data_IF_165135678491
#
_entry.id   IF_165135678491
#
_cell.length_a   1.000
_cell.length_b   1.000
_cell.length_c   1.000
_cell.angle_alpha   90.00
_cell.angle_beta   90.00
_cell.angle_gamma   90.00
#
_symmetry.space_group_name_H-M   'P 1'
#
loop_
_entity.id
_entity.type
_entity.pdbx_description
1 polymer ?
#
# COMPACT_ATOMS: atom_id res chain seq x y z
N UNK A 1 13.99 -11.38 19.23
CA UNK A 1 12.90 -11.70 17.40
C UNK A 1 13.13 -9.97 17.30
N UNK A 2 13.33 -9.95 15.84
CA UNK A 2 13.07 -8.30 15.40
C UNK A 2 11.36 -7.92 15.45
N UNK A 3 11.12 -6.59 15.92
CA UNK A 3 10.05 -5.72 16.47
C UNK A 3 9.21 -5.65 14.95
N UNK A 4 8.54 -7.07 15.03
CA UNK A 4 7.87 -7.21 13.21
C UNK A 4 6.57 -6.65 13.64
N UNK A 5 6.05 -5.35 13.09
CA UNK A 5 4.61 -4.93 12.64
C UNK A 5 3.55 -5.86 11.66
N UNK A 6 4.24 -6.20 10.32
CA UNK A 6 3.69 -7.65 10.26
C UNK A 6 4.89 -8.90 9.58
N UNK A 7 4.07 -10.12 9.98
CA UNK A 7 5.08 -11.08 9.25
C UNK A 7 4.32 -12.07 8.60
N UNK A 8 4.99 -12.40 7.85
CA UNK A 8 3.99 -13.42 6.33
C UNK A 8 5.54 -14.59 5.68
N UNK A 9 4.40 -15.19 6.24
CA UNK A 9 5.36 -16.65 6.10
C UNK A 9 4.84 -17.85 5.06
N UNK A 10 5.51 -18.39 4.31
CA UNK A 10 4.96 -19.53 3.57
C UNK A 10 3.56 -19.26 2.61
N UNK A 11 2.98 -18.28 2.54
CA UNK A 11 1.85 -17.54 1.74
C UNK A 11 1.53 -18.15 0.35
N UNK A 12 0.71 -19.08 0.18
CA UNK A 12 -0.20 -19.61 -0.92
C UNK A 12 -1.49 -19.05 -1.32
N UNK A 13 -1.38 -18.52 -2.55
CA UNK A 13 -2.80 -18.02 -3.26
C UNK A 13 -3.16 -18.85 -4.02
N UNK A 14 -4.31 -19.37 -4.24
CA UNK A 14 -4.79 -19.75 -5.57
C UNK A 14 -6.24 -19.27 -5.93
N UNK A 15 -6.61 -19.15 -7.33
CA UNK A 15 -7.89 -19.48 -7.82
C UNK A 15 -8.04 -19.98 -8.64
N UNK A 16 -9.15 -21.38 -8.36
CA UNK A 16 -8.84 -22.54 -8.49
C UNK A 16 -7.91 -23.57 -8.82
N UNK A 17 -7.78 -23.56 -9.75
CA UNK A 17 -6.20 -24.01 -10.32
C UNK A 17 -4.83 -23.23 -10.88
N UNK A 18 -5.51 -22.02 -10.33
CA UNK A 18 -4.20 -21.22 -11.06
C UNK A 18 -4.02 -20.56 -9.82
N UNK A 19 -2.67 -21.07 -9.78
CA UNK A 19 -1.68 -20.40 -8.33
C UNK A 19 -1.04 -18.75 -8.56
N UNK A 20 -1.72 -18.07 -7.91
CA UNK A 20 -1.17 -16.91 -8.02
C UNK A 20 0.01 -16.35 -6.59
N UNK A 21 -0.01 -16.88 -5.58
CA UNK A 21 1.32 -16.60 -4.88
C UNK A 21 1.65 -17.81 -4.34
N UNK A 22 2.98 -18.01 -4.38
CA UNK A 22 3.23 -19.02 -4.21
C UNK A 22 4.61 -19.46 -2.89
N UNK A 23 4.32 -20.01 -2.16
CA UNK A 23 5.90 -19.37 -0.86
C UNK A 23 5.96 -18.37 -0.71
N UNK A 24 5.42 -17.47 -1.01
CA UNK A 24 5.48 -16.26 -0.30
C UNK A 24 5.98 -15.97 1.64
N UNK A 25 6.95 -15.24 1.48
CA UNK A 25 7.05 -14.73 2.83
C UNK A 25 7.98 -13.20 2.79
N UNK A 26 7.45 -12.77 3.59
CA UNK A 26 7.78 -11.03 3.43
C UNK A 26 7.12 -10.17 5.30
N UNK A 27 7.93 -9.37 5.49
CA UNK A 27 7.94 -8.81 6.99
C UNK A 27 7.56 -7.32 6.73
N UNK A 28 7.56 -6.69 7.88
CA UNK A 28 7.87 -5.22 8.09
C UNK A 28 7.39 -4.75 9.64
N UNK A 29 8.91 -4.14 9.70
CA UNK A 29 9.33 -3.38 10.83
C UNK A 29 8.77 -2.96 11.46
N UNK A 30 7.92 -2.24 12.95
CA UNK A 30 7.59 -1.28 13.12
C UNK A 30 7.89 -0.06 12.80
N UNK A 31 7.48 1.24 12.27
CA UNK A 31 7.77 2.09 12.19
C UNK A 31 8.97 2.44 11.15
N UNK A 32 8.84 1.27 10.17
CA UNK A 32 9.46 1.01 8.98
C UNK A 32 8.67 0.86 7.80
N UNK A 33 9.02 1.00 6.31
CA UNK A 33 8.59 0.72 5.42
C UNK A 33 9.35 -0.45 4.23
N UNK A 34 8.18 -1.66 4.39
CA UNK A 34 9.07 -2.36 3.63
C UNK A 34 8.19 -1.94 2.23
N UNK A 35 8.78 -2.43 0.97
CA UNK A 35 8.42 -2.14 -0.61
C UNK A 35 8.58 -3.52 -0.85
N UNK A 36 6.96 -3.38 -1.79
CA UNK A 36 6.54 -4.68 -2.34
C UNK A 36 6.85 -4.38 -4.00
N UNK A 37 7.90 -5.00 -4.79
CA UNK A 37 7.82 -4.64 -6.50
C UNK A 37 7.92 -5.62 -7.04
N UNK A 38 7.57 -5.20 -8.24
CA UNK A 38 7.75 -6.46 -9.37
C UNK A 38 6.62 -5.87 -10.28
N UNK A 39 7.00 -6.88 -11.46
CA UNK A 39 6.40 -6.35 -12.36
C UNK A 39 4.47 -6.54 -12.47
N UNK A 40 3.73 -6.04 -13.21
CA UNK A 40 2.41 -6.17 -13.06
C UNK A 40 1.42 -7.40 -13.10
N UNK A 41 0.87 -8.08 -12.57
CA UNK A 41 0.40 -9.46 -12.42
C UNK A 41 1.64 -10.50 -11.31
N UNK A 42 2.83 -9.70 -10.79
CA UNK A 42 3.11 -10.86 -10.31
C UNK A 42 2.78 -11.08 -8.72
N UNK A 43 1.29 -10.19 -8.16
CA UNK A 43 1.01 -10.68 -7.52
C UNK A 43 0.93 -9.94 -6.14
N UNK A 44 1.48 -9.22 -6.31
CA UNK A 44 1.74 -8.32 -5.09
C UNK A 44 0.46 -7.50 -4.71
N UNK A 45 -0.23 -6.63 -5.43
CA UNK A 45 -1.97 -6.54 -4.79
C UNK A 45 -2.89 -7.67 -4.43
N UNK A 46 -2.80 -9.09 -4.68
CA UNK A 46 -3.37 -9.67 -4.46
C UNK A 46 -2.94 -10.44 -3.02
N UNK A 47 -1.32 -10.30 -2.59
CA UNK A 47 -1.02 -10.40 -1.14
C UNK A 47 -1.27 -9.29 -0.11
N UNK A 48 -1.33 -7.87 -0.60
CA UNK A 48 -2.17 -7.01 -0.36
C UNK A 48 -3.48 -7.33 0.21
N UNK A 49 -4.33 -7.67 -0.41
CA UNK A 49 -5.50 -7.62 -0.32
C UNK A 49 -6.22 -9.18 0.86
N UNK A 50 -4.96 -10.02 0.64
CA UNK A 50 -5.14 -11.27 2.13
C UNK A 50 -4.45 -11.05 2.94
N UNK A 51 -4.03 -10.18 3.02
CA UNK A 51 -3.81 -9.14 4.52
C UNK A 51 -4.81 -8.67 5.41
N UNK A 52 -5.70 -8.40 3.97
CA UNK A 52 -7.17 -7.91 4.95
C UNK A 52 -7.77 -8.82 4.51
N UNK A 53 -8.02 -9.56 4.17
CA UNK A 53 -8.89 -10.95 4.07
C UNK A 53 -10.15 -10.05 2.79
N UNK A 54 -10.01 -9.43 1.81
CA UNK A 54 -10.41 -9.24 1.04
C UNK A 54 -10.16 -10.05 -0.35
N UNK A 55 -9.41 -11.32 -0.03
CA UNK A 55 -9.87 -11.72 -1.57
C UNK A 55 -11.58 -12.39 -1.39
N UNK A 56 -11.69 -12.76 -2.70
CA UNK A 56 -13.23 -13.47 -2.90
C UNK A 56 -12.84 -14.96 -2.40
N UNK A 57 -14.27 -15.31 -2.05
CA UNK A 57 -14.59 -16.67 -1.57
C UNK A 57 -14.11 -18.01 -2.36
N UNK A 58 -13.86 -17.09 -3.83
CA UNK A 58 -13.43 -18.28 -4.66
C UNK A 58 -11.75 -18.76 -4.22
N UNK A 59 -11.38 -17.89 -3.83
CA UNK A 59 -9.61 -17.88 -3.26
C UNK A 59 -9.25 -18.69 -2.33
N UNK A 60 -8.28 -19.74 -2.31
CA UNK A 60 -7.65 -20.65 -1.18
C UNK A 60 -6.57 -20.19 -0.76
N UNK A 61 -6.57 -19.68 0.64
CA UNK A 61 -5.11 -18.85 1.31
C UNK A 61 -4.71 -20.07 2.47
N UNK A 62 -3.40 -20.23 1.83
CA UNK A 62 -2.56 -21.47 3.22
C UNK A 62 -1.47 -20.36 3.21
N UNK A 63 -0.77 -20.65 4.90
CA UNK A 63 0.67 -19.75 5.27
C UNK A 63 -0.02 -19.24 6.12
N UNK A 64 1.11 -18.31 6.88
CA UNK A 64 0.54 -17.65 8.20
C UNK A 64 0.94 -16.15 8.10
N UNK A 65 0.35 -15.28 8.62
CA UNK A 65 0.56 -14.38 8.31
C UNK A 65 0.32 -13.27 10.24
N UNK A 66 1.27 -13.03 10.50
CA UNK A 66 0.77 -12.63 11.88
C UNK A 66 1.38 -10.83 11.69
N UNK A 67 -0.05 -10.13 12.29
CA UNK A 67 0.31 -8.93 12.79
C UNK A 67 0.16 -8.63 14.33
N UNK A 68 1.07 -7.36 14.44
CA UNK A 68 1.59 -7.22 15.95
C UNK A 68 1.62 -8.03 16.75
N UNK A 69 2.76 -9.37 16.78
CA UNK A 69 2.29 -10.59 16.95
C UNK A 69 1.03 -11.29 17.40
N UNK A 70 -0.10 -10.71 16.42
CA UNK A 70 -1.65 -12.12 16.43
C UNK A 70 -1.17 -12.88 15.20
N UNK A 71 -1.70 -13.90 15.34
CA UNK A 71 -1.77 -14.45 14.46
C UNK A 71 -3.41 -13.57 13.50
N UNK A 72 -3.55 -13.40 12.61
CA UNK A 72 -4.78 -13.00 11.92
C UNK A 72 -4.85 -13.81 10.86
N UNK A 73 -4.15 -15.36 9.87
CA UNK A 73 -4.53 -15.74 8.96
C UNK A 73 -6.27 -16.59 9.02
N UNK A 74 -6.63 -16.82 10.04
CA UNK A 74 -7.77 -17.47 10.42
C UNK A 74 -8.61 -16.61 11.22
N UNK A 75 -8.58 -15.81 11.71
CA UNK A 75 -9.43 -14.95 11.80
C UNK A 75 -10.84 -14.87 11.21
N UNK A 76 -11.86 -15.00 12.05
CA UNK A 76 -13.13 -14.86 11.33
C UNK A 76 -13.91 -13.72 10.96
N UNK A 77 -14.46 -13.26 9.88
CA UNK A 77 -14.91 -12.18 9.33
C UNK A 77 -14.91 -10.71 10.28
N UNK A 78 -16.04 -11.07 11.20
CA UNK A 78 -16.08 -10.44 12.64
C UNK A 78 -14.70 -10.17 13.28
N UNK A 79 -13.62 -10.95 13.23
CA UNK A 79 -12.69 -10.17 13.86
C UNK A 79 -11.71 -9.35 13.47
N UNK A 80 -11.78 -9.47 12.14
CA UNK A 80 -10.80 -9.19 10.80
C UNK A 80 -11.08 -7.66 10.87
N UNK A 81 -12.87 -7.51 10.85
CA UNK A 81 -13.64 -6.01 10.56
C UNK A 81 -13.17 -5.23 11.55
N UNK A 82 -12.65 -5.86 13.26
CA UNK A 82 -12.26 -4.91 13.93
C UNK A 82 -10.45 -4.29 13.76
N UNK A 83 -9.91 -4.98 12.27
CA UNK A 83 -8.45 -4.08 12.79
C UNK A 83 -8.73 -3.63 11.64
N UNK A 84 -9.63 -3.96 10.72
CA UNK A 84 -9.86 -3.19 8.90
C UNK A 84 -10.23 -1.70 9.28
N UNK A 85 -8.99 -0.37 8.67
CA UNK A 85 -9.87 0.59 9.09
C UNK A 85 -9.36 1.47 10.45
N UNK A 86 -8.87 0.44 10.92
CA UNK A 86 -8.69 1.02 13.01
C UNK A 86 -7.02 0.26 12.86
N UNK A 87 -6.67 -0.81 12.63
CA UNK A 87 -5.09 -0.69 12.65
C UNK A 87 -4.33 -1.10 11.74
N UNK A 88 -5.07 -1.38 10.70
CA UNK A 88 -4.57 -2.10 9.46
C UNK A 88 -5.32 -1.23 8.34
N UNK A 89 -5.47 -0.22 7.67
CA UNK A 89 -5.35 0.91 6.69
C UNK A 89 -4.85 0.18 5.22
N UNK A 90 -5.86 0.48 3.91
CA UNK A 90 -5.21 0.33 2.63
C UNK A 90 -5.34 1.62 1.99
N UNK A 91 -4.54 1.59 0.77
CA UNK A 91 -4.96 3.00 -0.31
C UNK A 91 -4.91 2.21 -1.46
N UNK A 92 -5.86 1.93 -2.15
CA UNK A 92 -6.29 1.29 -3.12
C UNK A 92 -5.92 1.76 -4.41
N UNK A 93 -5.21 1.23 -5.29
CA UNK A 93 -4.17 1.56 -6.69
C UNK A 93 -5.82 2.67 -7.47
N UNK A 94 -6.87 2.43 -7.47
CA UNK A 94 -7.94 3.07 -8.25
C UNK A 94 -8.94 4.03 -7.34
N UNK A 95 -8.29 5.26 -7.45
CA UNK A 95 -9.24 6.43 -6.44
C UNK A 95 -10.64 6.54 -7.26
N UNK A 96 -11.01 6.67 -8.21
CA UNK A 96 -12.15 6.42 -8.93
C UNK A 96 -13.03 5.55 -8.43
N UNK A 97 -12.40 3.91 -7.88
CA UNK A 97 -13.50 2.91 -7.74
C UNK A 97 -13.82 3.27 -6.03
N UNK A 98 -12.47 3.36 -5.69
CA UNK A 98 -12.61 3.36 -3.83
C UNK A 98 -13.48 4.37 -3.44
N UNK A 99 -13.61 6.16 -3.47
CA UNK A 99 -14.40 7.05 -3.76
C UNK A 99 -16.15 6.86 -3.80
N UNK A 100 -16.94 6.69 -2.88
CA UNK A 100 -18.19 7.01 -3.37
C UNK A 100 -19.11 8.13 -3.94
N UNK A 101 -19.25 8.11 -5.27
CA UNK A 101 -19.40 9.22 -6.06
C UNK A 101 -20.56 10.36 -5.41
N UNK A 102 -21.65 9.35 -5.02
CA UNK A 102 -22.97 10.38 -4.16
C UNK A 102 -22.75 10.59 -2.69
N UNK A 103 -22.00 10.48 -1.73
CA UNK A 103 -21.56 11.45 -0.66
C UNK A 103 -20.31 12.13 -1.08
N UNK A 104 -20.50 13.07 -0.32
CA UNK A 104 -19.21 14.38 0.03
C UNK A 104 -18.21 13.46 0.82
N UNK A 105 -17.22 14.28 0.31
CA UNK A 105 -15.47 13.77 0.92
C UNK A 105 -15.39 14.29 2.38
N UNK A 106 -16.61 15.05 2.92
CA UNK A 106 -16.58 15.30 4.46
C UNK A 106 -17.25 14.03 4.95
N UNK A 107 -18.71 13.64 4.71
CA UNK A 107 -19.36 12.28 4.93
C UNK A 107 -18.72 11.34 4.88
N UNK A 108 -18.17 11.05 3.41
CA UNK A 108 -16.99 9.67 3.79
C UNK A 108 -15.95 9.53 4.60
N UNK A 109 -15.58 10.67 5.25
CA UNK A 109 -13.89 10.83 6.35
C UNK A 109 -15.13 10.65 7.44
N UNK A 110 -15.77 11.82 7.80
CA UNK A 110 -16.79 10.96 9.37
C UNK A 110 -17.35 10.08 9.74
N UNK A 111 -17.91 9.18 8.18
CA UNK A 111 -17.83 7.59 8.51
C UNK A 111 -17.22 6.90 9.33
N UNK A 112 -15.78 7.32 8.70
CA UNK A 112 -15.01 6.34 9.53
C UNK A 112 -14.79 6.20 10.60
N UNK A 113 -14.82 7.84 10.77
CA UNK A 113 -14.27 8.94 12.47
C UNK A 113 -15.57 7.88 13.37
N UNK A 114 -16.81 7.73 12.88
CA UNK A 114 -17.94 7.02 13.63
C UNK A 114 -18.06 5.64 13.72
N UNK A 115 -17.48 5.14 12.69
CA UNK A 115 -17.83 3.59 12.70
C UNK A 115 -16.49 2.88 13.50
N UNK A 116 -15.27 3.73 14.06
CA UNK A 116 -14.11 2.75 14.74
C UNK A 116 -13.91 3.87 15.70
N UNK A 117 -14.42 4.98 15.88
CA UNK A 117 -13.95 5.67 17.23
C UNK A 117 -15.71 6.57 17.76
N UNK A 118 -15.94 6.16 18.86
CA UNK A 118 -16.99 6.60 19.42
C UNK A 118 -17.14 8.15 19.57
N UNK A 119 -16.95 8.59 18.39
CA UNK A 119 -17.14 9.86 17.94
C UNK A 119 -19.02 10.63 17.79
N UNK A 120 -19.01 11.77 18.43
CA UNK A 120 -19.84 12.73 17.63
C UNK A 120 -20.17 13.04 16.24
N UNK A 121 -20.90 13.31 15.93
CA UNK A 121 -20.90 13.76 14.57
C UNK A 121 -20.21 15.20 14.52
N UNK A 122 -20.71 16.18 15.65
CA UNK A 122 -19.99 17.52 16.07
C UNK A 122 -17.98 17.41 15.87
N UNK A 123 -17.75 16.61 16.68
CA UNK A 123 -15.85 15.70 17.14
C UNK A 123 -15.58 14.91 15.51
N UNK A 124 -16.52 14.18 14.83
CA UNK A 124 -15.87 13.83 13.12
C UNK A 124 -15.64 14.93 12.51
N UNK A 125 -16.99 15.76 12.59
CA UNK A 125 -16.44 17.08 11.83
C UNK A 125 -15.51 17.96 12.28
N UNK A 126 -15.08 18.05 13.17
CA UNK A 126 -13.61 18.45 13.50
C UNK A 126 -12.32 17.91 12.93
N UNK A 127 -12.26 16.16 13.43
CA UNK A 127 -11.21 16.12 13.21
C UNK A 127 -11.22 15.24 11.70
N UNK A 128 -12.27 15.88 10.69
CA UNK A 128 -12.44 15.57 8.93
C UNK A 128 -11.73 17.03 8.66
N UNK A 129 -11.81 17.90 9.29
CA UNK A 129 -11.10 19.01 8.79
C UNK A 129 -10.12 19.02 9.38
N UNK A 130 -9.41 18.38 10.32
CA UNK A 130 -7.96 18.67 10.35
C UNK A 130 -7.44 17.60 9.89
N UNK A 131 -7.69 16.68 9.14
CA UNK A 131 -7.29 15.56 8.43
C UNK A 131 -7.12 16.15 6.95
N UNK A 132 -7.94 16.60 6.56
CA UNK A 132 -7.91 17.65 5.45
C UNK A 132 -7.03 18.32 4.86
N UNK A 133 -6.69 19.22 6.30
CA UNK A 133 -5.81 20.15 6.12
C UNK A 133 -4.78 19.69 6.22
N UNK A 134 -4.43 18.21 6.98
CA UNK A 134 -3.07 17.49 7.02
C UNK A 134 -2.43 17.08 5.69
N UNK A 135 -3.32 16.85 5.09
CA UNK A 135 -3.46 16.00 3.58
C UNK A 135 -3.78 17.25 2.71
N UNK A 136 -3.43 18.38 2.82
CA UNK A 136 -2.96 19.79 1.87
C UNK A 136 -4.44 19.89 1.23
N UNK A 137 -5.29 19.86 1.59
CA UNK A 137 -6.83 20.13 0.83
C UNK A 137 -7.29 20.92 1.88
N UNK A 138 -8.12 21.93 1.61
CA UNK A 138 -8.88 23.14 2.41
C UNK A 138 -10.07 22.35 2.74
N UNK A 139 -10.40 22.64 4.15
CA UNK A 139 -11.16 22.52 4.95
C UNK A 139 -12.72 22.34 4.63
N UNK A 140 -13.02 23.46 4.17
CA UNK A 140 -13.86 24.10 3.48
C UNK A 140 -14.93 22.78 2.05
N UNK A 141 -13.77 22.54 1.43
CA UNK A 141 -14.21 21.73 0.39
C UNK A 141 -14.44 20.35 0.69
N UNK A 142 -14.68 19.86 1.97
CA UNK A 142 -15.48 18.78 2.80
C UNK A 142 -16.82 18.64 2.44
N UNK A 143 -17.41 19.79 2.05
CA UNK A 143 -18.64 19.21 1.03
C UNK A 143 -18.99 18.91 -0.09
N UNK A 144 -17.80 18.96 -1.06
CA UNK A 144 -17.43 19.04 -2.48
C UNK A 144 -17.80 17.50 -2.71
N UNK A 145 -18.49 16.80 -3.54
CA UNK A 145 -18.29 15.55 -4.19
C UNK A 145 -16.70 15.48 -4.63
N UNK A 146 -16.85 14.11 -4.69
CA UNK A 146 -15.12 12.92 -5.28
C UNK A 146 -14.99 13.76 -7.10
N UNK A 147 -16.10 13.84 -7.77
CA UNK A 147 -15.90 14.62 -9.01
C UNK A 147 -15.56 15.73 -9.21
N UNK A 148 -15.56 16.22 -7.95
CA UNK A 148 -15.21 17.94 -8.14
C UNK A 148 -13.73 18.03 -7.83
N UNK A 149 -12.77 17.09 -7.99
CA UNK A 149 -11.66 17.07 -7.04
C UNK A 149 -10.60 16.27 -8.22
N UNK A 150 -9.35 16.84 -8.48
CA UNK A 150 -8.42 16.41 -9.64
C UNK A 150 -8.04 14.82 -9.33
N UNK A 151 -6.95 14.03 -9.84
CA UNK A 151 -7.03 12.76 -9.65
C UNK A 151 -5.63 12.86 -8.47
N UNK A 152 -4.98 14.33 -8.36
CA UNK A 152 -4.14 13.78 -7.19
C UNK A 152 -5.13 14.41 -5.89
N UNK A 153 -5.85 15.47 -6.37
CA UNK A 153 -6.77 15.87 -4.99
C UNK A 153 -7.80 14.33 -4.38
N UNK A 154 -7.96 13.35 -5.23
CA UNK A 154 -8.96 12.25 -4.79
C UNK A 154 -7.78 11.48 -3.88
N UNK A 155 -6.65 10.99 -4.52
CA UNK A 155 -5.55 10.63 -4.08
C UNK A 155 -5.34 11.24 -2.55
N UNK A 156 -5.22 12.46 -2.07
CA UNK A 156 -4.97 12.97 -1.06
C UNK A 156 -6.43 12.96 0.18
N UNK A 157 -7.58 12.51 -0.93
CA UNK A 157 -8.63 11.97 0.12
C UNK A 157 -8.74 10.95 0.40
N UNK A 158 -8.39 9.79 -0.56
CA UNK A 158 -7.98 8.80 0.22
C UNK A 158 -7.16 8.25 1.00
N UNK A 159 -6.03 8.67 1.11
CA UNK A 159 -5.10 9.21 1.97
C UNK A 159 -5.52 9.63 4.02
N UNK A 160 -6.43 10.80 3.30
CA UNK A 160 -7.19 11.04 4.39
C UNK A 160 -8.05 10.25 4.98
N UNK A 161 -8.76 9.06 4.58
CA UNK A 161 -9.69 8.52 5.00
C UNK A 161 -8.65 6.89 5.30
N UNK A 162 -7.96 6.61 5.01
CA UNK A 162 -6.55 5.71 5.19
C UNK A 162 -5.95 6.17 6.58
N UNK A 163 -5.92 7.53 6.85
CA UNK A 163 -5.11 7.52 7.82
C UNK A 163 -5.84 8.22 9.17
N UNK A 164 -7.26 8.61 9.13
CA UNK A 164 -8.05 8.89 9.88
C UNK A 164 -8.17 8.23 11.38
N UNK A 165 -8.16 6.76 11.22
CA UNK A 165 -8.04 6.24 12.65
C UNK A 165 -6.74 5.97 13.07
N UNK A 166 -5.80 6.67 12.41
CA UNK A 166 -4.23 6.28 12.98
C UNK A 166 -3.64 5.49 12.95
N UNK A 167 -4.00 4.56 11.37
CA UNK A 167 -3.32 2.60 11.54
C UNK A 167 -1.94 2.22 12.21
N UNK A 168 -1.75 1.58 12.40
CA UNK A 168 -0.63 0.94 13.22
C UNK A 168 0.36 0.70 11.45
N UNK A 169 -0.49 0.01 11.17
CA UNK A 169 0.10 -0.68 9.49
C UNK A 169 -0.89 0.24 8.40
N UNK A 170 -0.01 0.83 7.45
CA UNK A 170 -0.81 1.48 6.06
C UNK A 170 -0.37 0.52 5.15
N UNK A 171 -1.25 0.45 4.30
CA UNK A 171 -0.86 -0.95 2.96
C UNK A 171 -0.81 0.29 1.83
N UNK A 172 0.08 0.81 1.14
CA UNK A 172 -0.15 1.64 -0.18
C UNK A 172 -0.04 1.04 -1.36
N UNK A 173 -1.42 0.46 -2.38
CA UNK A 173 -0.57 -0.21 -3.40
C UNK A 173 -0.99 0.91 -4.82
N UNK A 174 0.52 1.25 -5.07
CA UNK A 174 0.45 1.52 -6.01
C UNK A 174 -0.06 3.17 -5.92
N UNK A 175 0.27 3.71 -5.10
CA UNK A 175 -0.72 5.11 -4.79
C UNK A 175 -0.31 6.91 -5.46
N UNK A 176 0.67 6.38 -6.17
CA UNK A 176 0.92 7.21 -7.40
C UNK A 176 1.04 7.13 -9.13
N UNK A 177 -0.16 5.39 -9.18
CA UNK A 177 -0.19 5.33 -10.48
C UNK A 177 -0.94 6.20 -10.77
N UNK A 178 -1.30 6.67 -12.60
CA UNK A 178 -1.94 7.59 -12.79
C UNK A 178 -1.77 9.23 -12.55
N UNK A 179 -0.79 9.49 -11.87
CA UNK A 179 -0.65 10.64 -11.48
C UNK A 179 0.93 11.33 -12.40
N UNK A 180 1.17 12.62 -12.46
CA UNK A 180 2.09 13.22 -12.60
C UNK A 180 3.52 13.60 -11.83
N UNK A 181 4.82 13.36 -12.32
CA UNK A 181 5.89 13.61 -11.39
C UNK A 181 5.77 14.43 -10.53
N UNK A 182 5.43 15.34 -10.42
CA UNK A 182 5.37 16.93 -9.51
C UNK A 182 4.40 16.08 -8.35
N UNK A 183 3.08 15.68 -8.99
CA UNK A 183 1.66 15.30 -7.61
C UNK A 183 2.36 13.78 -7.13
N UNK A 184 2.97 12.84 -7.90
CA UNK A 184 3.32 11.85 -7.42
C UNK A 184 4.24 12.16 -5.85
N UNK A 185 5.39 13.18 -6.71
CA UNK A 185 6.38 13.45 -5.12
C UNK A 185 5.55 13.58 -4.30
N UNK A 186 4.82 14.99 -4.30
CA UNK A 186 4.00 15.14 -3.08
C UNK A 186 3.20 14.22 -2.37
N UNK A 187 2.48 12.92 -2.87
CA UNK A 187 2.17 12.03 -2.45
C UNK A 187 2.86 11.17 -1.67
N UNK A 188 4.46 11.37 -2.42
CA UNK A 188 5.01 10.48 -1.41
C UNK A 188 5.59 11.16 -0.04
N UNK A 189 5.91 12.58 -0.20
CA UNK A 189 6.29 12.85 0.67
C UNK A 189 5.66 13.33 1.97
N UNK A 190 4.18 13.13 1.22
CA UNK A 190 3.16 13.58 2.24
C UNK A 190 2.87 12.06 2.98
N UNK A 191 2.75 10.68 2.26
CA UNK A 191 3.00 9.54 3.02
C UNK A 191 4.25 9.29 3.89
N UNK A 192 5.42 9.84 4.00
CA UNK A 192 6.88 9.88 4.28
C UNK A 192 6.16 10.50 5.84
N UNK A 193 5.82 11.75 5.51
CA UNK A 193 5.82 12.60 7.02
C UNK A 193 4.31 11.86 7.92
N UNK A 194 3.35 11.26 7.32
CA UNK A 194 2.03 10.73 8.03
C UNK A 194 2.94 9.59 9.00
N UNK A 195 3.64 8.69 7.82
CA UNK A 195 4.29 7.57 8.37
C UNK A 195 5.29 8.21 9.65
N UNK A 196 6.35 9.03 9.95
CA UNK A 196 6.83 9.33 10.82
C UNK A 196 6.51 10.22 11.82
N UNK A 197 5.87 10.98 11.96
CA UNK A 197 4.62 11.90 12.92
C UNK A 197 3.62 10.88 14.05
N UNK A 198 3.34 9.16 12.47
CA UNK A 198 2.39 8.15 13.94
C UNK A 198 3.17 7.18 14.24
N UNK A 199 4.15 7.25 13.70
CA UNK A 199 5.48 6.19 14.11
C UNK A 199 5.13 5.12 13.68
N UNK A 200 4.26 4.70 11.93
CA UNK A 200 3.73 3.91 11.54
C UNK A 200 4.19 3.41 10.47
N UNK A 201 3.85 2.11 10.71
CA UNK A 201 4.72 0.98 9.55
C UNK A 201 4.22 0.82 8.18
N UNK A 202 4.78 0.90 7.11
CA UNK A 202 4.04 0.70 5.85
C UNK A 202 4.60 -0.41 4.93
N UNK A 203 3.52 -1.00 4.41
CA UNK A 203 4.40 -1.66 3.11
C UNK A 203 3.38 -1.01 1.85
N UNK A 204 4.45 -0.50 0.99
CA UNK A 204 4.46 0.13 0.02
C UNK A 204 4.45 -0.97 -1.55
N UNK A 205 3.65 -0.72 -2.16
CA UNK A 205 4.12 -1.81 -3.28
C UNK A 205 4.01 -0.30 -4.73
N UNK A 206 4.86 -1.06 -5.39
CA UNK A 206 5.08 -0.06 -6.57
C UNK A 206 5.50 -0.34 -7.55
N UNK A 207 6.10 -0.63 -9.36
CA UNK A 207 6.67 -1.05 -10.21
C UNK A 207 7.70 -0.03 -10.63
N UNK A 208 7.56 1.61 -9.25
CA UNK A 208 8.51 2.30 -9.89
C UNK A 208 9.09 2.31 -8.44
N UNK A 209 11.53 2.28 -9.21
CA UNK A 209 11.95 1.98 -8.03
C UNK A 209 12.25 3.09 -7.78
N UNK A 210 12.27 4.56 -8.56
CA UNK A 210 12.75 5.70 -8.15
C UNK A 210 11.82 6.17 -7.23
N UNK A 211 10.49 5.89 -6.76
CA UNK A 211 9.92 5.55 -5.80
C UNK A 211 10.05 5.34 -4.45
N UNK A 212 10.02 4.02 -4.74
CA UNK A 212 10.90 2.96 -3.96
C UNK A 212 12.35 3.15 -2.75
N UNK A 213 12.87 3.47 -4.28
CA UNK A 213 14.03 4.44 -3.44
C UNK A 213 14.01 5.27 -2.71
N UNK A 214 13.35 6.19 -2.67
CA UNK A 214 12.64 7.26 -1.34
C UNK A 214 12.20 7.23 -0.63
N UNK A 215 10.98 6.25 -0.17
CA UNK A 215 10.44 6.14 0.79
C UNK A 215 10.71 4.87 1.11
N UNK A 216 11.35 3.46 1.16
CA UNK A 216 11.34 2.49 1.60
C UNK A 216 12.81 2.26 2.52
N UNK A 217 12.68 1.49 3.73
CA UNK A 217 13.55 0.71 4.32
C UNK A 217 14.34 -0.31 3.87
N UNK A 218 13.38 -1.41 3.44
CA UNK A 218 13.56 -2.58 2.85
C UNK A 218 12.83 -2.93 1.80
N UNK A 219 13.63 -3.82 0.67
CA UNK A 219 12.66 -4.18 -0.32
C UNK A 219 12.33 -6.06 -0.92
N UNK A 220 11.18 -5.71 -1.19
CA UNK A 220 11.04 -7.33 -1.37
C UNK A 220 10.75 -7.11 -2.53
N UNK A 221 11.41 -7.97 -3.63
CA UNK A 221 11.55 -8.31 -5.16
C UNK A 221 10.46 -9.58 -5.70
N UNK A 222 9.19 -9.52 -5.87
CA UNK A 222 8.15 -10.49 -6.05
C UNK A 222 7.56 -10.37 -7.85
N UNK A 223 8.25 -12.11 -8.24
CA UNK A 223 8.11 -12.57 -9.79
C UNK A 223 7.29 -13.79 -9.60
N UNK A 224 5.99 -13.98 -9.97
CA UNK A 224 5.55 -14.76 -10.37
C UNK A 224 5.02 -15.42 -9.45
N UNK A 225 4.43 -14.99 -8.42
CA UNK A 225 4.27 -15.23 -7.08
C UNK A 225 4.76 -15.08 -6.46
N UNK A 226 6.35 -15.36 -6.05
CA UNK A 226 6.87 -15.61 -5.31
C UNK A 226 8.41 -14.50 -4.99
N UNK A 227 8.72 -14.59 -3.43
CA UNK A 227 9.47 -13.39 -3.08
C UNK A 227 11.04 -13.91 -3.49
N UNK A 228 11.77 -13.46 -5.01
CA UNK A 228 13.00 -13.96 -5.43
C UNK A 228 14.27 -13.43 -5.04
N UNK A 229 14.03 -12.09 -4.13
CA UNK A 229 15.32 -11.73 -3.28
C UNK A 229 14.61 -10.08 -2.38
N UNK A 230 15.43 -10.47 -1.25
CA UNK A 230 14.71 -9.06 -0.24
C UNK A 230 15.74 -8.91 0.55
N UNK A 231 15.91 -7.67 0.96
CA UNK A 231 16.97 -6.96 2.34
C UNK A 231 16.43 -5.42 2.23
N UNK A 232 17.76 -5.02 2.72
CA UNK A 232 17.45 -3.19 2.46
C UNK A 232 17.59 -2.34 1.41
N UNK A 233 17.04 -1.87 1.38
CA UNK A 233 17.00 -0.96 -0.50
C UNK A 233 18.67 -0.60 -1.19
N UNK A 234 19.37 -0.59 -0.09
CA UNK A 234 21.02 -0.33 -0.71
C UNK A 234 21.37 -1.85 -0.99
N UNK A 235 20.80 -2.91 -0.74
CA UNK A 235 21.15 -4.51 -0.64
C UNK A 235 20.41 -4.31 -1.77
N UNK A 236 19.22 -3.78 -1.72
CA UNK A 236 18.52 -4.70 -3.25
C UNK A 236 18.90 -3.86 -4.55
N UNK A 237 18.71 -2.53 -4.58
CA UNK A 237 18.79 -2.15 -5.41
C UNK A 237 20.13 -1.40 -6.08
N UNK A 238 21.29 -1.73 -5.16
CA UNK A 238 22.29 -1.21 -5.42
C UNK A 238 23.62 -2.15 -5.94
N UNK A 239 23.19 -3.53 -4.74
CA UNK A 239 23.73 -4.66 -5.11
C UNK A 239 22.96 -5.99 -5.33
N UNK A 240 22.02 -5.70 -6.17
CA UNK A 240 21.22 -6.98 -6.40
C UNK A 240 22.02 -8.42 -6.72
N UNK A 241 21.27 -10.02 -6.36
CA UNK A 241 21.98 -10.71 -6.14
C UNK A 241 21.46 -11.64 -7.15
N UNK A 242 20.08 -11.96 -7.29
CA UNK A 242 19.31 -12.39 -8.44
C UNK A 242 19.18 -11.75 -9.32
N UNK A 243 19.39 -12.59 -11.12
CA UNK A 243 18.91 -12.48 -11.90
C UNK A 243 17.82 -11.22 -12.60
N UNK A 244 16.68 -11.82 -11.74
CA UNK A 244 15.38 -10.70 -12.20
C UNK A 244 15.57 -9.85 -11.69
N UNK A 245 16.03 -9.57 -10.64
CA UNK A 245 15.80 -7.95 -9.97
C UNK A 245 17.25 -6.97 -10.77
N UNK A 246 18.38 -7.90 -11.10
CA UNK A 246 19.32 -7.06 -11.92
C UNK A 246 18.66 -6.62 -13.10
N UNK A 247 17.69 -7.71 -13.64
CA UNK A 247 16.89 -7.60 -15.53
C UNK A 247 16.02 -6.36 -15.21
N UNK A 248 15.12 -6.10 -13.92
CA UNK A 248 14.44 -5.06 -13.29
C UNK A 248 14.58 -3.90 -13.54
N UNK A 249 15.93 -3.92 -12.92
CA UNK A 249 16.78 -2.57 -12.60
C UNK A 249 17.27 -1.96 -14.13
N UNK A 250 17.82 -3.07 -15.04
CA UNK A 250 18.24 -2.11 -16.33
C UNK A 250 17.39 -2.17 -17.09
N UNK A 251 16.13 -2.67 -17.19
CA UNK A 251 14.87 -1.89 -17.70
C UNK A 251 14.19 -0.68 -17.05
N UNK A 252 14.90 -0.07 -16.50
CA UNK A 252 14.88 1.45 -15.91
C UNK A 252 15.31 2.43 -16.91
N UNK A 253 14.32 2.84 -16.99
CA UNK A 253 14.61 4.43 -18.09
C UNK A 253 15.81 5.52 -17.19
N UNK A 254 16.54 5.29 -17.08
CA UNK A 254 17.85 6.56 -17.22
C UNK A 254 17.46 7.75 -17.40
N UNK A 255 17.28 8.99 -16.76
CA UNK A 255 17.08 10.36 -17.45
C UNK A 255 18.22 10.98 -17.96
N UNK A 256 19.97 10.16 -17.64
CA UNK A 256 20.98 10.57 -18.26
C UNK A 256 21.51 9.12 -19.53
N UNK A 257 21.35 9.59 -20.85
CA UNK A 257 21.90 8.39 -21.89
C UNK A 257 20.68 8.48 -22.65
N UNK A 258 20.60 8.75 -23.88
CA UNK A 258 19.63 7.92 -24.87
C UNK A 258 20.21 6.95 -25.34
N UNK A 259 20.03 5.79 -24.24
CA UNK A 259 19.82 4.00 -25.19
C UNK A 259 18.84 4.09 -26.30
N UNK A 260 19.57 3.84 -27.61
CA UNK A 260 19.20 3.45 -28.59
C UNK A 260 17.66 2.24 -28.48
N UNK A 261 17.79 1.33 -27.41
CA UNK A 261 16.93 0.45 -27.43
C UNK A 261 17.07 0.61 -25.65
N UNK A 262 15.46 0.31 -25.15
CA UNK A 262 15.08 -0.02 -23.39
C UNK A 262 15.28 -1.18 -23.45
N UNK A 263 16.02 -2.38 -22.78
CA UNK A 263 16.26 -3.51 -22.83
C UNK A 263 15.46 -3.95 -21.89
N UNK A 264 14.21 -5.20 -22.71
CA UNK A 264 13.12 -5.54 -22.00
C UNK A 264 14.07 -7.44 -21.26
N UNK A 265 12.79 -7.58 -20.33
CA UNK A 265 13.11 -8.53 -19.20
C UNK A 265 13.28 -9.45 -20.31
N UNK A 266 14.22 -10.75 -20.35
CA UNK A 266 13.89 -11.81 -20.95
C UNK A 266 13.10 -12.97 -20.80
N UNK A 267 12.66 -13.36 -21.59
CA UNK A 267 11.25 -14.49 -21.62
C UNK A 267 12.20 -15.87 -21.02
N UNK A 268 12.63 -15.89 -19.78
CA UNK A 268 13.25 -17.17 -19.45
C UNK A 268 13.74 -17.13 -18.00
N UNK A 269 14.51 -15.77 -17.56
CA UNK A 269 14.90 -15.72 -16.10
C UNK A 269 13.74 -15.37 -15.17
#
# INVERSE_FOLDING_TARGET
MPDLMLDIQQLNISFGSTVVVSNASLSVRKGKTTALVGESGSGKSVTAMSILGLLPETASLNGEMYFDNQNISNLSKSNMHLLRGKQISMIFQEPMASLNPVFTIGEQIEEVYRLHKSCTRKQAKAKTKDILDEVGIQPDRMKAYPHEFSGGMRQRVMIAIALANEPKLLIADEPTTALDATTSKQIIDLLIAARNRRSMSMLFISHDIGVVQSIADEVCVMRRGEIVEHGSVVQVLQKPSHPYTKALLACRPTMYGRKKRLQTIPIGI
#
